data_IF_587862350700
#
_entry.id   IF_587862350700
#
_cell.length_a   1.000
_cell.length_b   1.000
_cell.length_c   1.000
_cell.angle_alpha   90.00
_cell.angle_beta   90.00
_cell.angle_gamma   90.00
#
_symmetry.space_group_name_H-M   'P 1'
#
loop_
_entity.id
_entity.type
_entity.pdbx_description
1 polymer ?
#
# COMPACT_ATOMS: atom_id res chain seq x y z
N UNK A 1 2.64 -22.35 -3.25
CA UNK A 1 3.39 -21.51 -3.55
C UNK A 1 4.98 -21.34 -2.86
N UNK A 2 5.53 -20.90 -3.89
CA UNK A 2 6.80 -20.86 -3.32
C UNK A 2 6.97 -19.68 -2.31
N UNK A 3 7.90 -19.90 -1.19
CA UNK A 3 8.01 -18.51 -0.17
C UNK A 3 8.66 -17.34 -0.94
N UNK A 4 9.04 -17.14 -1.91
CA UNK A 4 9.80 -16.95 -2.47
C UNK A 4 8.77 -15.57 -3.23
N UNK A 5 7.98 -16.12 -3.76
CA UNK A 5 6.48 -15.47 -4.37
C UNK A 5 5.68 -14.56 -3.31
N UNK A 6 5.24 -15.20 -1.88
CA UNK A 6 4.66 -14.11 -0.78
C UNK A 6 5.92 -13.09 -0.04
N UNK A 7 7.54 -13.32 -0.22
CA UNK A 7 7.80 -12.15 -0.25
C UNK A 7 7.43 -10.91 -1.56
N UNK A 8 7.90 -11.28 -2.23
CA UNK A 8 7.81 -10.33 -3.48
C UNK A 8 6.28 -9.74 -3.08
N UNK A 9 5.39 -10.51 -3.04
CA UNK A 9 4.27 -9.52 -2.87
C UNK A 9 3.99 -8.35 -1.52
N UNK A 10 4.90 -9.09 -0.37
CA UNK A 10 4.74 -8.69 0.98
C UNK A 10 5.57 -7.20 0.50
N UNK A 11 6.52 -7.22 -0.26
CA UNK A 11 7.48 -5.69 -0.87
C UNK A 11 6.13 -4.86 -1.44
N UNK A 12 5.53 -5.68 -2.45
CA UNK A 12 4.87 -4.53 -3.09
C UNK A 12 3.70 -4.08 -2.37
N UNK A 13 2.88 -4.95 -1.67
CA UNK A 13 2.41 -4.35 -0.71
C UNK A 13 2.72 -3.04 0.62
N UNK A 14 3.96 -3.52 1.08
CA UNK A 14 5.12 -2.45 2.11
C UNK A 14 5.04 -0.99 1.09
N UNK A 15 5.53 -1.62 -0.07
CA UNK A 15 5.69 -0.01 -1.05
C UNK A 15 4.16 0.67 -1.26
N UNK A 16 3.64 0.07 -1.54
CA UNK A 16 2.59 0.93 -1.66
C UNK A 16 2.24 1.52 -0.46
N UNK A 17 1.80 0.68 0.61
CA UNK A 17 1.52 1.48 1.92
C UNK A 17 1.99 2.67 2.52
N UNK A 18 3.80 1.96 2.27
CA UNK A 18 4.37 3.35 2.72
C UNK A 18 4.30 4.71 1.79
N UNK A 19 4.09 4.50 0.75
CA UNK A 19 3.32 5.76 -0.29
C UNK A 19 2.31 6.28 -0.10
N UNK A 20 1.46 5.27 0.11
CA UNK A 20 0.24 5.84 0.25
C UNK A 20 0.27 7.42 2.10
N UNK A 21 1.64 6.85 2.60
CA UNK A 21 1.37 7.33 3.86
C UNK A 21 2.02 8.59 4.07
N UNK A 22 3.42 8.23 3.21
CA UNK A 22 4.10 10.03 2.78
C UNK A 22 3.99 10.46 1.40
N UNK A 23 3.38 9.91 0.85
CA UNK A 23 3.02 10.66 -0.49
C UNK A 23 1.54 9.99 -0.87
N UNK A 24 0.29 11.14 -0.66
CA UNK A 24 -0.70 9.98 -0.62
C UNK A 24 -0.97 10.65 -1.89
N UNK A 25 -0.70 11.88 -2.33
CA UNK A 25 -0.60 12.64 -3.51
C UNK A 25 -0.23 12.44 -4.86
N UNK A 26 0.65 10.98 -4.69
CA UNK A 26 0.95 10.30 -5.71
C UNK A 26 0.75 8.94 -5.97
N UNK A 27 -0.58 8.65 -5.39
CA UNK A 27 -1.51 7.88 -5.77
C UNK A 27 -2.18 8.12 -6.78
N UNK A 28 -2.59 6.73 -7.66
CA UNK A 28 -3.58 6.76 -8.91
C UNK A 28 -4.88 7.32 -8.55
N UNK A 29 -5.14 7.17 -7.21
CA UNK A 29 -6.38 7.93 -6.30
C UNK A 29 -6.74 9.17 -6.48
N UNK A 30 -5.02 9.47 -6.39
CA UNK A 30 -5.30 11.25 -5.96
C UNK A 30 -5.50 11.42 -7.73
N UNK A 31 -4.58 10.94 -8.81
CA UNK A 31 -4.47 11.08 -9.98
C UNK A 31 -5.81 11.43 -10.73
N UNK A 32 -6.84 10.20 -10.24
CA UNK A 32 -7.94 10.13 -11.34
C UNK A 32 -9.26 10.99 -9.95
N UNK A 33 -8.97 11.24 -9.16
CA UNK A 33 -9.61 12.42 -8.42
C UNK A 33 -9.42 13.86 -9.09
N UNK A 34 -8.35 14.33 -9.17
CA UNK A 34 -8.11 15.34 -9.77
C UNK A 34 -8.36 15.46 -11.71
N UNK A 35 -8.53 14.60 -12.26
CA UNK A 35 -9.15 14.56 -13.32
C UNK A 35 -10.52 14.73 -13.21
N UNK A 36 -11.18 14.03 -12.80
CA UNK A 36 -12.74 13.80 -12.61
C UNK A 36 -13.33 14.79 -11.99
N UNK A 37 -12.98 15.83 -10.92
CA UNK A 37 -13.55 16.89 -9.82
C UNK A 37 -12.28 17.87 -10.31
N UNK A 38 -11.42 17.78 -11.55
CA UNK A 38 -10.51 19.37 -11.86
C UNK A 38 -10.19 20.08 -10.63
N UNK A 39 -10.26 19.29 -9.56
CA UNK A 39 -9.99 20.26 -7.90
C UNK A 39 -8.82 19.33 -7.34
N UNK A 40 -8.58 19.70 -6.24
CA UNK A 40 -7.55 19.32 -5.26
C UNK A 40 -8.72 18.48 -4.23
N UNK A 41 -8.24 17.44 -3.60
CA UNK A 41 -8.67 16.18 -2.76
C UNK A 41 -8.82 17.35 -1.62
N UNK A 42 -10.23 17.27 -0.85
CA UNK A 42 -10.39 17.64 0.56
C UNK A 42 -9.42 17.02 1.69
N UNK A 43 -9.06 17.58 2.54
CA UNK A 43 -8.30 17.10 3.77
C UNK A 43 -8.73 15.99 3.99
N UNK A 44 -10.22 15.40 4.27
CA UNK A 44 -10.68 14.15 4.12
C UNK A 44 -10.00 12.69 3.53
N UNK A 45 -10.39 13.71 2.02
CA UNK A 45 -9.90 12.14 1.32
C UNK A 45 -8.13 11.92 1.45
N UNK A 46 -7.47 13.14 1.84
CA UNK A 46 -5.86 12.86 1.87
C UNK A 46 -5.90 11.88 3.17
N UNK A 47 -6.98 12.19 4.30
CA UNK A 47 -6.67 11.50 5.94
C UNK A 47 -6.85 10.00 4.97
N UNK A 48 -8.63 10.04 4.46
CA UNK A 48 -8.33 8.57 4.06
C UNK A 48 -7.21 7.65 3.48
N UNK A 49 -7.03 8.46 2.36
CA UNK A 49 -5.96 7.45 1.49
C UNK A 49 -4.45 7.70 2.54
N UNK A 50 -4.32 8.15 3.61
CA UNK A 50 -3.47 7.80 4.21
C UNK A 50 -3.19 6.96 5.52
N UNK A 51 -4.85 6.86 6.19
CA UNK A 51 -5.48 5.73 6.80
C UNK A 51 -5.63 4.52 6.06
N UNK A 52 -5.43 4.50 4.76
CA UNK A 52 -5.46 3.01 3.97
C UNK A 52 -4.05 2.54 3.64
N UNK A 53 -3.31 3.63 3.76
CA UNK A 53 -1.28 2.93 3.58
C UNK A 53 -1.16 1.87 5.53
N UNK A 54 -2.12 1.95 5.94
CA UNK A 54 -1.69 1.01 7.51
C UNK A 54 -2.09 0.07 7.00
N UNK A 55 -3.52 -0.46 6.81
CA UNK A 55 -4.03 -1.99 6.70
C UNK A 55 -3.03 -2.46 5.56
N UNK A 56 -2.46 -1.82 4.64
CA UNK A 56 -1.34 -2.59 3.46
C UNK A 56 -0.38 -3.22 3.91
N UNK A 57 0.33 -1.75 4.98
CA UNK A 57 1.75 -2.17 5.83
C UNK A 57 1.55 -3.11 6.56
N UNK A 58 0.72 -3.69 7.12
CA UNK A 58 -0.15 -5.01 8.45
C UNK A 58 -0.03 -5.80 6.91
N UNK A 59 -0.55 -5.96 6.26
CA UNK A 59 -0.69 -7.15 5.22
C UNK A 59 0.28 -7.17 4.49
N UNK A 60 1.11 -6.24 4.37
CA UNK A 60 2.62 -6.63 3.73
C UNK A 60 3.60 -7.49 4.84
N UNK A 61 3.61 -6.90 5.83
CA UNK A 61 4.35 -7.41 7.30
C UNK A 61 3.98 -8.77 7.33
N UNK A 62 2.99 -9.31 7.31
CA UNK A 62 2.41 -10.75 7.45
C UNK A 62 2.41 -11.73 6.48
N UNK A 63 2.47 -11.44 5.15
CA UNK A 63 3.08 -12.26 4.34
C UNK A 63 4.34 -12.21 3.80
N UNK A 64 5.15 -10.97 4.43
CA UNK A 64 6.61 -10.88 4.70
C UNK A 64 6.88 -12.53 5.56
N UNK A 65 6.52 -12.39 6.63
CA UNK A 65 6.66 -13.30 7.83
C UNK A 65 6.63 -15.05 7.39
N UNK A 66 5.22 -14.38 6.95
CA UNK A 66 4.85 -16.11 6.24
C UNK A 66 5.72 -16.43 5.29
N UNK A 67 6.24 -15.71 3.84
CA UNK A 67 6.81 -15.83 3.40
C UNK A 67 8.71 -16.55 3.65
N UNK A 68 9.16 -15.85 4.69
CA UNK A 68 9.90 -16.39 5.72
C UNK A 68 10.36 -17.86 6.02
N UNK A 69 8.76 -18.26 6.58
CA UNK A 69 8.41 -19.50 7.34
C UNK A 69 8.34 -20.50 6.16
N UNK A 70 7.73 -20.23 5.20
CA UNK A 70 7.53 -21.26 4.06
C UNK A 70 9.13 -21.56 3.31
N UNK A 71 10.15 -20.56 3.32
CA UNK A 71 11.13 -20.88 2.83
C UNK A 71 12.35 -21.42 3.87
N UNK A 72 11.95 -21.57 4.90
CA UNK A 72 13.12 -22.08 6.49
C UNK A 72 12.32 -23.38 6.70
N UNK A 73 11.15 -23.91 6.54
CA UNK A 73 10.24 -25.12 6.57
C UNK A 73 10.79 -25.97 5.35
#
# INVERSE_FOLDING_TARGET
MSGFVLIVFAVVFLIRGLLRIRKPTWGSLYRIWRIKYESEPGSDYIQYIKSSGLPLLILGSILFVAGILVLVL
#
